data_IF_821540288577
#
_entry.id   IF_821540288577
#
_cell.length_a   1.000
_cell.length_b   1.000
_cell.length_c   1.000
_cell.angle_alpha   90.00
_cell.angle_beta   90.00
_cell.angle_gamma   90.00
#
_symmetry.space_group_name_H-M   'P 1'
#
loop_
_entity.id
_entity.type
_entity.pdbx_description
1 polymer ?
#
# COMPACT_ATOMS: atom_id res chain seq x y z
N UNK A 1 -15.30 37.63 11.85
CA UNK A 1 -16.58 36.67 11.73
C UNK A 1 -15.99 35.46 12.03
N UNK A 2 -16.51 34.76 13.14
CA UNK A 2 -16.35 33.59 13.62
C UNK A 2 -17.24 32.14 12.90
N UNK A 3 -16.31 31.37 11.64
CA UNK A 3 -16.60 30.53 10.80
C UNK A 3 -16.77 28.72 11.74
N UNK A 4 -17.50 28.42 11.87
CA UNK A 4 -18.00 27.29 12.70
C UNK A 4 -17.84 26.01 12.71
N UNK A 5 -16.80 25.36 13.24
CA UNK A 5 -16.50 23.83 12.75
C UNK A 5 -17.56 22.82 12.48
N UNK A 6 -18.38 21.70 11.38
CA UNK A 6 -19.11 20.68 11.84
C UNK A 6 -18.54 19.89 12.75
N UNK A 7 -19.23 19.00 13.49
CA UNK A 7 -19.14 17.81 14.71
C UNK A 7 -19.42 16.82 14.00
N UNK A 8 -18.68 16.53 13.30
CA UNK A 8 -19.40 14.75 12.64
C UNK A 8 -19.75 13.79 14.00
N UNK A 9 -20.86 13.59 14.08
CA UNK A 9 -21.38 12.24 15.35
C UNK A 9 -21.37 11.06 14.84
N UNK A 10 -20.97 10.59 16.06
CA UNK A 10 -20.72 9.02 16.21
C UNK A 10 -22.37 8.27 15.93
N UNK A 11 -21.97 7.36 15.02
CA UNK A 11 -23.36 6.47 14.80
C UNK A 11 -22.88 5.27 15.47
N UNK A 12 -24.31 5.26 16.48
CA UNK A 12 -24.13 4.28 17.18
C UNK A 12 -24.99 2.86 17.00
N UNK A 13 -24.70 1.70 17.78
CA UNK A 13 -24.48 0.55 17.52
C UNK A 13 -26.11 0.13 17.82
N UNK A 14 -27.06 0.17 17.34
CA UNK A 14 -28.43 -1.05 17.63
C UNK A 14 -28.07 -2.20 17.43
N UNK A 15 -28.76 -2.68 19.09
CA UNK A 15 -28.83 -3.94 19.30
C UNK A 15 -30.83 -4.07 19.39
N UNK A 16 -30.92 -4.78 18.68
CA UNK A 16 -32.76 -5.17 18.58
C UNK A 16 -32.85 -6.09 19.82
N UNK A 17 -33.51 -5.47 20.20
CA UNK A 17 -34.19 -6.22 21.18
C UNK A 17 -34.87 -7.49 21.10
N UNK A 18 -34.80 -8.92 21.82
CA UNK A 18 -36.20 -9.75 21.80
C UNK A 18 -37.41 -9.24 22.33
N UNK A 19 -38.62 -9.32 21.58
CA UNK A 19 -40.04 -8.98 22.00
C UNK A 19 -40.45 -10.30 22.25
N UNK A 20 -40.73 -11.08 23.50
CA UNK A 20 -41.85 -11.75 24.11
C UNK A 20 -43.68 -10.91 24.07
N UNK A 21 -43.92 -11.62 23.11
CA UNK A 21 -45.85 -11.72 23.66
C UNK A 21 -45.99 -12.61 24.45
N UNK A 22 -46.97 -11.91 25.24
CA UNK A 22 -47.34 -12.77 26.85
C UNK A 22 -48.72 -13.73 25.80
N UNK A 23 -49.03 -14.60 26.87
CA UNK A 23 -50.30 -15.28 27.03
C UNK A 23 -51.37 -14.69 26.97
N UNK A 24 -52.38 -15.41 26.22
CA UNK A 24 -53.91 -15.18 26.53
C UNK A 24 -54.51 -16.87 26.03
N UNK A 25 -55.40 -16.64 27.44
CA UNK A 25 -56.35 -18.67 28.03
C UNK A 25 -57.16 -17.82 27.04
N UNK A 26 -57.56 -19.61 25.71
CA UNK A 26 -58.40 -19.72 25.53
C UNK A 26 -58.92 -21.38 25.48
N UNK A 27 -60.05 -21.46 26.64
CA UNK A 27 -60.62 -23.01 26.95
C UNK A 27 -61.23 -23.52 25.58
N UNK A 28 -60.98 -23.96 25.04
CA UNK A 28 -61.90 -25.64 24.32
C UNK A 28 -61.37 -26.69 23.96
N UNK A 29 -62.28 -27.52 24.40
CA UNK A 29 -62.69 -28.70 24.97
C UNK A 29 -62.50 -29.08 23.25
N UNK A 30 -61.28 -30.15 22.61
CA UNK A 30 -61.13 -30.98 22.29
C UNK A 30 -60.54 -32.24 22.01
N UNK A 31 -61.45 -32.93 21.63
CA UNK A 31 -60.80 -34.47 21.91
C UNK A 31 -59.46 -34.78 21.33
N UNK A 32 -58.76 -35.56 22.38
CA UNK A 32 -57.71 -36.25 22.13
C UNK A 32 -56.63 -36.79 20.92
N UNK A 33 -56.20 -36.16 19.89
CA UNK A 33 -55.37 -37.23 18.99
C UNK A 33 -54.55 -38.34 19.61
N UNK A 34 -54.77 -39.62 19.28
CA UNK A 34 -53.91 -40.32 19.80
C UNK A 34 -52.57 -39.75 18.93
N UNK A 35 -51.47 -39.00 19.78
CA UNK A 35 -50.15 -39.28 19.63
C UNK A 35 -48.91 -40.80 19.49
N UNK A 36 -49.04 -41.09 17.92
CA UNK A 36 -48.38 -42.31 17.76
C UNK A 36 -46.79 -41.46 17.96
N UNK A 37 -45.84 -41.56 18.60
CA UNK A 37 -44.40 -41.13 18.29
C UNK A 37 -44.46 -41.57 17.25
N UNK A 38 -44.00 -40.25 16.00
CA UNK A 38 -43.13 -40.18 15.21
C UNK A 38 -41.93 -41.20 15.11
N UNK A 39 -41.65 -41.99 15.07
CA UNK A 39 -40.05 -42.52 15.36
C UNK A 39 -39.35 -41.86 14.36
N UNK A 40 -38.14 -40.15 14.98
CA UNK A 40 -37.41 -39.47 14.21
C UNK A 40 -36.67 -40.93 14.19
N UNK A 41 -36.82 -40.99 12.80
CA UNK A 41 -35.99 -41.87 11.90
C UNK A 41 -34.23 -42.24 12.79
N UNK A 42 -33.97 -43.21 13.48
CA UNK A 42 -32.48 -42.73 14.26
C UNK A 42 -31.03 -42.91 12.97
N UNK A 43 -31.53 -43.49 12.33
CA UNK A 43 -30.73 -43.25 11.12
C UNK A 43 -30.77 -41.48 11.24
N UNK A 44 -31.32 -40.84 10.74
CA UNK A 44 -31.28 -39.95 10.12
C UNK A 44 -30.57 -38.42 11.19
N UNK A 45 -30.83 -38.99 12.93
CA UNK A 45 -30.45 -38.61 13.91
C UNK A 45 -28.87 -38.31 13.76
N UNK A 46 -28.19 -39.59 13.24
CA UNK A 46 -27.04 -40.13 13.46
C UNK A 46 -26.13 -39.44 12.58
N UNK A 47 -26.81 -39.43 11.02
CA UNK A 47 -26.13 -39.17 10.12
C UNK A 47 -25.67 -37.34 10.12
N UNK A 48 -26.81 -36.68 10.90
CA UNK A 48 -26.54 -34.99 11.05
C UNK A 48 -25.72 -35.08 12.02
N UNK A 49 -25.06 -35.91 13.01
CA UNK A 49 -24.44 -36.08 13.74
C UNK A 49 -22.56 -36.28 13.05
N UNK A 50 -22.71 -37.33 12.08
CA UNK A 50 -21.60 -37.57 11.39
C UNK A 50 -20.93 -36.52 10.79
N UNK A 51 -21.98 -35.73 10.11
CA UNK A 51 -21.60 -34.86 9.02
C UNK A 51 -20.82 -33.39 9.75
N UNK A 52 -21.66 -33.29 11.37
CA UNK A 52 -21.29 -32.18 11.86
C UNK A 52 -19.88 -32.56 12.33
N UNK A 53 -19.85 -33.27 12.49
CA UNK A 53 -18.43 -34.13 13.36
C UNK A 53 -17.38 -34.03 11.76
N UNK A 54 -17.88 -34.67 10.78
CA UNK A 54 -16.72 -33.87 9.58
C UNK A 54 -16.45 -32.52 9.23
N UNK A 55 -17.73 -31.58 9.25
CA UNK A 55 -17.71 -30.59 9.04
C UNK A 55 -16.72 -29.60 10.15
N UNK A 56 -16.95 -29.80 11.56
CA UNK A 56 -16.14 -29.65 12.20
C UNK A 56 -14.32 -30.00 12.14
N UNK A 57 -13.96 -31.40 12.10
CA UNK A 57 -12.57 -31.46 11.35
C UNK A 57 -11.95 -31.04 10.60
N UNK A 58 -12.81 -30.44 9.03
CA UNK A 58 -12.41 -30.04 8.00
C UNK A 58 -12.25 -28.36 8.34
N UNK A 59 -12.73 -28.16 9.44
CA UNK A 59 -12.79 -26.50 10.21
C UNK A 59 -11.76 -26.30 10.80
N UNK A 60 -11.46 -27.53 12.15
CA UNK A 60 -9.92 -27.70 12.33
C UNK A 60 -8.54 -27.78 11.89
N UNK A 61 -8.90 -28.26 10.79
CA UNK A 61 -7.88 -28.82 9.71
C UNK A 61 -7.42 -27.24 8.94
N UNK A 62 -8.09 -26.83 8.61
CA UNK A 62 -8.57 -25.28 8.16
C UNK A 62 -7.70 -24.07 8.91
N UNK A 63 -8.17 -24.19 9.99
CA UNK A 63 -7.39 -23.52 11.35
C UNK A 63 -5.88 -23.90 11.82
N UNK A 64 -5.96 -24.89 11.72
CA UNK A 64 -4.37 -25.43 11.87
C UNK A 64 -3.72 -25.35 10.75
N UNK A 65 -3.98 -25.51 9.66
CA UNK A 65 -3.05 -24.61 8.03
C UNK A 65 -2.91 -23.70 8.28
N UNK A 66 -3.97 -22.53 8.78
CA UNK A 66 -3.77 -21.07 8.85
C UNK A 66 -3.03 -20.93 9.39
N UNK A 67 -2.73 -21.83 11.08
CA UNK A 67 -2.06 -20.93 12.00
C UNK A 67 -0.74 -21.33 11.46
N UNK A 68 -0.74 -22.50 10.66
CA UNK A 68 1.14 -22.95 10.45
C UNK A 68 1.33 -21.87 9.18
N UNK A 69 0.77 -21.50 8.32
CA UNK A 69 1.08 -20.56 7.55
C UNK A 69 1.25 -19.19 8.18
N UNK A 70 0.39 -19.11 8.87
CA UNK A 70 0.67 -17.40 9.84
C UNK A 70 2.40 -17.90 11.27
N UNK A 71 2.64 -18.87 11.53
CA UNK A 71 3.78 -19.56 12.12
C UNK A 71 4.87 -19.52 11.28
N UNK A 72 4.69 -19.20 9.77
CA UNK A 72 5.92 -19.55 8.85
C UNK A 72 6.61 -18.01 9.06
N UNK A 73 7.55 -17.67 10.00
CA UNK A 73 8.17 -16.77 9.67
C UNK A 73 8.22 -15.59 8.68
N UNK A 74 8.09 -14.94 8.09
CA UNK A 74 8.32 -13.82 6.73
C UNK A 74 9.79 -13.54 6.52
N UNK A 75 10.40 -13.89 5.61
CA UNK A 75 11.95 -12.94 5.66
C UNK A 75 11.75 -11.83 5.36
N UNK A 76 13.12 -11.18 6.24
CA UNK A 76 13.02 -9.91 6.23
C UNK A 76 14.11 -10.08 4.93
N UNK A 77 13.39 -9.01 4.01
CA UNK A 77 13.86 -8.43 1.99
C UNK A 77 14.49 -6.81 2.35
N UNK A 78 15.72 -6.47 1.99
CA UNK A 78 16.20 -5.17 2.11
C UNK A 78 15.72 -4.78 0.34
N UNK A 79 15.00 -3.95 0.35
CA UNK A 79 14.87 -3.21 -1.09
C UNK A 79 15.72 -3.35 -1.96
N UNK A 80 16.87 -2.70 -1.01
CA UNK A 80 18.40 -2.56 -1.97
C UNK A 80 18.93 -3.71 -2.25
N UNK A 81 18.39 -5.44 -1.65
CA UNK A 81 19.00 -6.47 -2.46
C UNK A 81 17.70 -6.99 -3.02
N UNK A 82 16.85 -6.99 -3.50
CA UNK A 82 15.84 -7.20 -4.07
C UNK A 82 16.44 -8.04 -5.52
N UNK A 83 16.09 -9.09 -5.46
CA UNK A 83 16.32 -10.21 -6.83
C UNK A 83 15.71 -9.97 -8.09
N UNK A 84 15.67 -10.42 -9.16
CA UNK A 84 14.87 -10.37 -10.54
C UNK A 84 13.22 -11.90 -10.03
N UNK A 85 14.31 -12.58 -9.48
CA UNK A 85 13.34 -14.18 -9.46
C UNK A 85 12.56 -13.60 -8.18
N UNK A 86 12.96 -12.72 -7.15
CA UNK A 86 11.81 -12.55 -5.45
C UNK A 86 10.86 -10.87 -6.10
N UNK A 87 11.25 -10.22 -7.06
CA UNK A 87 10.56 -9.39 -8.11
C UNK A 87 9.36 -10.10 -8.75
N UNK A 88 9.55 -10.64 -9.55
CA UNK A 88 9.10 -11.77 -10.28
C UNK A 88 7.36 -12.40 -9.55
N UNK A 89 8.31 -13.34 -8.98
CA UNK A 89 7.51 -13.31 -7.75
C UNK A 89 6.12 -13.13 -6.94
N UNK A 90 6.93 -11.43 -6.34
CA UNK A 90 6.25 -10.36 -6.17
C UNK A 90 4.39 -9.79 -6.81
N UNK A 91 4.77 -9.68 -8.01
CA UNK A 91 4.43 -9.23 -9.22
C UNK A 91 3.03 -10.11 -9.41
N UNK A 92 3.44 -11.15 -9.59
CA UNK A 92 2.70 -12.42 -10.26
C UNK A 92 2.03 -12.65 -8.80
N UNK A 93 2.55 -12.43 -7.48
CA UNK A 93 1.54 -12.82 -6.70
C UNK A 93 0.32 -11.70 -6.15
N UNK A 94 0.77 -10.45 -6.40
CA UNK A 94 0.09 -9.57 -6.40
C UNK A 94 -0.62 -9.35 -7.19
N UNK A 95 -0.80 -10.15 -8.47
CA UNK A 95 -2.06 -10.15 -9.71
C UNK A 95 -1.28 -8.78 -10.56
N UNK A 96 -0.41 -7.91 -10.35
CA UNK A 96 0.25 -6.95 -11.03
C UNK A 96 1.06 -6.64 -12.23
N UNK A 97 0.44 -6.36 -13.20
CA UNK A 97 1.09 -6.38 -14.33
C UNK A 97 2.20 -4.84 -14.75
N UNK A 98 3.20 -5.03 -15.75
CA UNK A 98 4.08 -4.04 -15.38
C UNK A 98 3.17 -3.47 -17.44
N UNK A 99 3.15 -1.85 -17.31
CA UNK A 99 3.22 -1.15 -18.61
C UNK A 99 3.76 0.17 -19.07
N UNK A 100 4.46 0.56 -20.11
CA UNK A 100 5.35 1.12 -20.56
C UNK A 100 4.78 2.55 -21.55
N UNK A 101 4.48 3.64 -21.37
CA UNK A 101 3.85 4.22 -22.20
C UNK A 101 4.70 5.74 -22.59
N UNK A 102 4.24 6.09 -23.48
CA UNK A 102 5.26 7.70 -24.15
C UNK A 102 4.39 8.68 -23.85
N UNK A 103 4.27 9.57 -22.88
CA UNK A 103 3.24 10.56 -22.93
C UNK A 103 3.96 11.52 -23.37
N UNK A 104 2.50 12.68 -24.32
CA UNK A 104 3.06 13.87 -24.42
C UNK A 104 2.74 14.99 -23.72
N UNK A 105 3.94 15.42 -23.18
CA UNK A 105 4.02 16.35 -22.04
C UNK A 105 5.06 17.48 -22.74
N UNK A 106 4.56 18.79 -22.86
CA UNK A 106 5.16 20.31 -23.34
C UNK A 106 6.10 20.12 -22.34
N UNK A 107 7.26 20.50 -22.52
CA UNK A 107 8.34 20.66 -22.63
C UNK A 107 8.55 22.21 -21.49
N UNK A 108 9.24 22.38 -20.42
CA UNK A 108 9.25 23.62 -19.54
C UNK A 108 10.29 24.46 -20.38
N UNK A 109 9.73 25.83 -20.42
CA UNK A 109 10.53 27.12 -20.83
C UNK A 109 11.97 27.05 -20.21
N UNK A 110 11.54 26.86 -18.93
CA UNK A 110 12.78 26.43 -17.61
C UNK A 110 13.91 26.29 -18.03
N UNK A 111 15.54 26.94 -18.03
CA UNK A 111 16.26 26.35 -18.53
C UNK A 111 16.93 25.85 -17.52
N UNK A 112 17.02 24.77 -17.54
CA UNK A 112 17.64 24.17 -15.80
C UNK A 112 18.63 22.87 -16.14
N UNK A 113 19.58 23.19 -15.94
CA UNK A 113 21.12 22.22 -16.11
C UNK A 113 21.14 21.63 -15.19
N UNK A 114 21.20 20.06 -16.02
CA UNK A 114 21.39 18.54 -15.19
C UNK A 114 22.73 18.72 -14.14
N UNK A 115 22.39 18.04 -13.26
CA UNK A 115 23.01 17.95 -11.72
C UNK A 115 24.17 17.27 -12.27
N UNK A 116 25.18 17.49 -11.58
CA UNK A 116 26.51 17.21 -11.78
C UNK A 116 26.90 16.39 -10.40
N UNK A 117 27.11 14.86 -10.61
CA UNK A 117 27.34 13.71 -9.85
C UNK A 117 28.98 14.23 -9.40
N UNK A 118 29.34 13.66 -8.45
CA UNK A 118 30.58 13.91 -7.73
C UNK A 118 31.17 12.14 -8.50
N UNK A 119 32.23 12.08 -8.66
CA UNK A 119 33.42 10.80 -8.94
C UNK A 119 33.34 9.91 -7.77
N UNK A 120 33.36 10.45 -6.30
CA UNK A 120 33.61 9.88 -4.89
C UNK A 120 32.91 10.56 -3.98
N UNK A 121 31.40 10.03 -4.33
CA UNK A 121 31.00 11.57 -3.00
C UNK A 121 30.92 10.24 -2.13
N UNK A 122 30.96 11.09 -0.69
CA UNK A 122 30.87 11.06 0.40
C UNK A 122 29.15 11.26 0.60
N UNK A 123 28.10 10.66 0.92
CA UNK A 123 26.88 10.18 1.35
C UNK A 123 26.09 11.44 1.50
N UNK A 124 26.30 12.12 2.45
CA UNK A 124 26.04 13.29 3.23
C UNK A 124 25.81 14.68 2.58
N UNK A 125 27.42 14.96 1.82
CA UNK A 125 27.97 16.39 1.13
C UNK A 125 26.87 16.17 -0.26
N UNK A 126 26.85 15.09 -0.73
CA UNK A 126 26.25 14.12 -2.04
C UNK A 126 24.49 15.06 -1.90
N UNK A 127 23.92 13.80 -0.46
CA UNK A 127 22.23 14.14 -0.58
C UNK A 127 22.38 16.29 -0.15
N UNK A 128 23.32 17.04 0.36
CA UNK A 128 22.57 18.16 0.61
C UNK A 128 23.08 19.04 -1.06
N UNK A 129 23.19 18.31 -1.36
CA UNK A 129 23.79 19.39 -3.46
C UNK A 129 22.79 18.90 -4.05
N UNK A 130 22.22 17.19 -4.17
CA UNK A 130 21.03 17.43 -5.05
C UNK A 130 19.81 17.89 -4.31
N UNK A 131 19.66 17.96 -3.47
CA UNK A 131 18.50 18.30 -2.49
C UNK A 131 18.60 19.83 -2.94
N UNK A 132 19.51 21.05 -2.53
CA UNK A 132 19.82 22.34 -2.80
C UNK A 132 19.27 22.43 -4.55
N UNK A 133 19.89 21.28 -5.28
CA UNK A 133 19.46 21.79 -6.93
C UNK A 133 18.14 21.32 -7.06
N UNK A 134 16.99 20.19 -5.64
CA UNK A 134 15.95 20.17 -6.26
C UNK A 134 15.19 21.44 -6.17
N UNK A 135 15.18 21.78 -4.74
CA UNK A 135 14.61 23.15 -4.44
C UNK A 135 14.64 24.75 -5.00
N UNK A 136 16.26 24.46 -6.12
CA UNK A 136 16.34 25.68 -6.90
C UNK A 136 15.72 25.28 -7.93
N UNK A 137 15.43 24.21 -8.75
CA UNK A 137 15.24 24.03 -9.87
C UNK A 137 13.54 23.36 -10.12
N UNK A 138 12.72 22.55 -8.86
CA UNK A 138 11.47 21.80 -8.55
C UNK A 138 10.66 23.02 -8.01
N UNK A 139 9.32 23.58 -8.65
CA UNK A 139 8.91 24.11 -7.93
C UNK A 139 7.32 23.79 -7.17
N UNK A 140 7.65 23.67 -5.56
CA UNK A 140 6.61 23.00 -5.21
C UNK A 140 5.55 24.00 -4.80
N UNK A 141 4.47 23.66 -4.28
CA UNK A 141 2.91 23.86 -3.46
C UNK A 141 3.67 24.37 -2.27
N UNK A 142 3.01 25.74 -1.49
CA UNK A 142 3.34 26.53 -0.42
C UNK A 142 3.32 25.17 0.77
N UNK A 143 2.74 24.26 1.50
CA UNK A 143 2.51 23.68 2.36
C UNK A 143 3.54 21.87 1.80
N UNK A 144 4.01 21.59 0.72
CA UNK A 144 4.59 20.88 0.48
C UNK A 144 6.15 20.89 0.63
N UNK A 145 6.99 20.19 0.78
CA UNK A 145 8.03 20.30 1.07
C UNK A 145 9.01 19.05 0.59
N UNK A 146 10.43 19.03 -0.08
CA UNK A 146 11.45 18.16 -0.39
C UNK A 146 11.49 17.82 1.13
N UNK A 147 12.10 16.30 1.77
CA UNK A 147 12.15 15.76 2.72
C UNK A 147 13.12 15.33 2.62
N UNK A 148 14.54 14.39 3.00
CA UNK A 148 15.75 14.03 3.38
C UNK A 148 15.14 12.63 3.79
N UNK A 149 14.68 11.21 3.06
CA UNK A 149 14.09 10.06 3.67
C UNK A 149 15.51 9.11 3.85
N UNK A 150 16.61 9.67 3.38
CA UNK A 150 17.81 8.79 3.62
C UNK A 150 18.29 8.35 4.65
N UNK A 151 18.22 9.20 5.55
CA UNK A 151 18.07 8.73 7.04
C UNK A 151 17.26 7.66 7.82
N UNK A 152 15.83 8.32 7.17
CA UNK A 152 15.03 7.54 7.83
C UNK A 152 14.48 6.05 7.21
N UNK A 153 15.79 5.01 7.88
CA UNK A 153 16.16 3.29 7.16
C UNK A 153 14.52 2.52 7.29
N UNK A 154 13.42 2.79 7.61
CA UNK A 154 12.37 2.35 8.26
C UNK A 154 11.30 2.89 7.39
N UNK A 155 11.28 3.83 6.51
CA UNK A 155 10.39 4.38 6.00
C UNK A 155 9.33 3.98 5.05
N UNK A 156 9.92 2.38 4.73
CA UNK A 156 8.88 1.81 3.95
C UNK A 156 9.06 0.87 3.87
N UNK A 157 8.76 -0.05 5.50
CA UNK A 157 8.80 -1.19 6.17
C UNK A 157 7.40 -1.77 5.87
N UNK A 158 7.24 -2.48 5.42
CA UNK A 158 5.68 -3.30 5.47
C UNK A 158 6.07 -5.29 5.57
N UNK A 159 4.27 -5.14 6.27
CA UNK A 159 4.28 -6.45 6.28
C UNK A 159 3.46 -7.33 5.68
N UNK A 160 2.13 -6.56 5.16
CA UNK A 160 1.18 -6.35 4.04
C UNK A 160 1.38 -6.22 2.92
N UNK A 161 2.77 -6.60 1.82
CA UNK A 161 3.12 -6.35 0.30
C UNK A 161 2.86 -7.89 -0.02
N UNK A 162 3.21 -8.74 0.90
CA UNK A 162 3.27 -9.90 0.89
C UNK A 162 3.40 -11.04 1.60
N UNK A 163 2.58 -12.58 1.70
CA UNK A 163 2.04 -13.53 2.86
C UNK A 163 3.75 -14.12 3.02
N UNK A 164 4.69 -14.02 2.54
CA UNK A 164 6.05 -14.80 2.43
C UNK A 164 6.80 -13.88 2.73
N UNK A 165 6.67 -12.78 2.31
CA UNK A 165 8.13 -11.19 3.15
C UNK A 165 7.64 -10.27 3.83
N UNK A 166 8.54 -9.95 4.23
CA UNK A 166 8.25 -8.38 4.92
C UNK A 166 9.61 -7.55 3.63
N UNK A 167 8.86 -6.56 3.36
CA UNK A 167 10.20 -5.47 2.98
C UNK A 167 10.60 -4.19 4.12
N UNK A 168 11.93 -4.04 3.79
CA UNK A 168 12.21 -2.77 4.29
C UNK A 168 13.09 -1.88 3.92
N UNK A 169 12.95 -0.81 3.63
CA UNK A 169 13.87 0.41 2.82
C UNK A 169 13.97 1.86 2.82
N UNK A 170 14.21 2.37 2.23
CA UNK A 170 13.86 3.83 2.27
C UNK A 170 14.39 4.21 0.85
N UNK A 171 14.31 5.44 0.69
CA UNK A 171 14.65 6.05 -0.74
C UNK A 171 15.28 7.62 -0.29
N UNK A 172 16.00 8.21 -1.55
CA UNK A 172 16.83 9.16 -1.14
C UNK A 172 16.04 10.63 -0.59
N UNK A 173 14.91 10.95 -1.41
CA UNK A 173 14.32 12.23 -1.22
C UNK A 173 12.73 11.77 -1.37
N UNK A 174 11.72 12.80 -0.57
CA UNK A 174 10.74 12.52 -0.94
C UNK A 174 9.78 13.83 -0.78
N UNK A 175 8.62 13.33 -1.42
CA UNK A 175 7.96 15.15 -1.68
C UNK A 175 6.91 14.95 -0.87
N UNK A 176 6.17 15.77 0.24
CA UNK A 176 5.62 15.40 1.24
C UNK A 176 4.68 16.69 1.90
N UNK A 177 3.86 16.40 2.70
CA UNK A 177 3.13 18.06 3.30
C UNK A 177 3.95 18.25 4.64
N UNK A 178 4.10 19.51 4.42
CA UNK A 178 4.58 20.10 5.82
C UNK A 178 4.38 19.36 7.49
N UNK A 179 2.85 19.14 7.16
CA UNK A 179 2.29 18.66 8.21
C UNK A 179 2.43 17.22 8.52
N UNK A 180 2.76 16.52 7.64
CA UNK A 180 3.07 15.09 7.76
C UNK A 180 4.29 14.95 8.40
N UNK A 181 5.51 15.53 7.64
CA UNK A 181 7.04 16.01 8.80
C UNK A 181 6.67 16.48 10.12
N UNK A 182 5.87 17.46 10.41
CA UNK A 182 5.91 17.63 11.75
C UNK A 182 5.14 16.48 12.35
N UNK A 183 4.08 15.83 12.34
CA UNK A 183 3.74 14.68 12.75
C UNK A 183 4.55 13.55 12.88
N UNK A 184 5.64 13.55 12.01
CA UNK A 184 6.12 12.44 11.87
C UNK A 184 6.04 11.18 11.27
N UNK A 185 4.91 11.54 10.25
CA UNK A 185 3.98 10.43 9.34
C UNK A 185 4.61 10.92 8.18
N UNK A 186 5.85 10.62 7.98
CA UNK A 186 6.16 10.99 6.71
C UNK A 186 5.65 10.13 5.17
N UNK A 187 5.82 8.43 5.54
CA UNK A 187 5.51 7.77 4.87
C UNK A 187 3.75 7.53 4.40
N UNK A 188 2.93 8.30 5.87
CA UNK A 188 1.75 8.54 5.26
C UNK A 188 0.96 9.53 4.59
N UNK A 189 1.79 10.63 4.10
CA UNK A 189 1.57 11.59 3.58
C UNK A 189 2.58 11.92 2.09
N UNK A 190 3.21 10.65 1.96
CA UNK A 190 4.66 10.36 0.81
C UNK A 190 3.33 10.99 -0.43
N UNK A 191 4.00 11.93 -1.59
CA UNK A 191 3.46 12.25 -2.78
C UNK A 191 4.17 11.33 -3.72
N UNK A 192 5.39 11.79 -3.60
CA UNK A 192 6.94 11.76 -4.96
C UNK A 192 7.49 11.00 -4.18
N UNK A 193 8.28 9.97 -4.39
CA UNK A 193 9.55 8.97 -3.57
C UNK A 193 10.54 9.31 -5.01
N UNK A 194 11.36 9.76 -4.39
CA UNK A 194 12.51 9.90 -5.60
C UNK A 194 13.60 8.94 -5.32
N UNK A 195 14.17 8.13 -6.45
CA UNK A 195 15.48 7.05 -6.28
C UNK A 195 16.75 7.84 -7.08
N UNK A 196 17.82 8.34 -6.22
CA UNK A 196 18.80 8.90 -7.33
C UNK A 196 19.77 8.61 -7.52
N UNK A 197 20.10 8.06 -8.71
CA UNK A 197 21.39 7.51 -8.72
C UNK A 197 21.73 8.10 -9.88
N UNK A 198 23.35 7.73 -10.02
CA UNK A 198 24.33 8.54 -11.01
C UNK A 198 24.14 7.77 -12.08
N UNK A 199 23.75 6.48 -12.05
CA UNK A 199 23.59 5.04 -13.54
C UNK A 199 21.99 4.49 -12.86
N UNK A 200 21.43 5.02 -14.15
CA UNK A 200 20.22 3.70 -13.96
C UNK A 200 20.47 2.55 -14.48
N UNK A 201 19.90 1.69 -13.66
CA UNK A 201 20.74 0.29 -14.02
C UNK A 201 18.62 -0.59 -13.94
N UNK A 202 19.15 -2.06 -14.45
CA UNK A 202 17.77 -2.39 -14.16
C UNK A 202 17.26 -3.06 -13.05
N UNK A 203 18.53 -2.83 -11.96
CA UNK A 203 18.08 -3.36 -10.60
C UNK A 203 17.48 -2.28 -9.97
N UNK A 204 18.44 -1.24 -10.12
CA UNK A 204 17.23 0.27 -9.78
C UNK A 204 15.82 0.56 -10.53
N UNK A 205 15.45 -0.14 -11.39
CA UNK A 205 14.01 -0.19 -12.23
C UNK A 205 13.08 -1.20 -11.36
N UNK A 206 13.80 -2.14 -10.75
CA UNK A 206 13.02 -3.16 -9.82
C UNK A 206 12.97 -2.70 -8.47
N UNK A 207 14.40 -1.93 -7.94
CA UNK A 207 13.89 -0.89 -6.84
C UNK A 207 13.12 -0.16 -6.74
N UNK A 208 12.64 0.93 -7.88
CA UNK A 208 11.68 1.96 -7.67
C UNK A 208 10.29 1.27 -7.45
N UNK A 209 10.26 0.47 -8.48
CA UNK A 209 8.76 -0.50 -8.43
C UNK A 209 8.57 -0.62 -7.33
N UNK A 210 9.07 -1.40 -6.59
CA UNK A 210 8.99 -2.21 -5.11
C UNK A 210 8.74 -0.97 -3.90
N UNK A 211 9.87 0.00 -4.02
CA UNK A 211 9.10 1.51 -3.07
C UNK A 211 7.89 1.76 -3.65
N UNK A 212 7.74 1.63 -4.90
CA UNK A 212 5.93 2.05 -5.30
C UNK A 212 4.52 1.50 -4.67
N UNK A 213 5.08 0.13 -4.56
CA UNK A 213 4.07 -0.84 -3.80
C UNK A 213 3.76 -0.66 -2.71
N UNK A 214 5.53 -0.44 -2.00
CA UNK A 214 5.02 0.05 -0.55
C UNK A 214 4.28 0.97 0.03
N UNK A 215 5.23 2.17 -0.52
CA UNK A 215 4.78 3.76 -0.49
C UNK A 215 2.55 3.35 -0.64
N UNK A 216 2.19 2.93 -1.58
CA UNK A 216 1.21 2.44 -2.02
C UNK A 216 0.51 1.79 -0.77
N UNK A 217 0.85 1.50 0.05
CA UNK A 217 0.38 1.25 1.21
C UNK A 217 0.05 1.66 2.46
N UNK A 218 1.60 2.64 2.44
CA UNK A 218 1.29 3.94 3.61
C UNK A 218 0.69 4.80 3.36
N UNK A 219 0.89 5.44 1.78
CA UNK A 219 0.39 6.91 1.80
C UNK A 219 -1.15 6.62 1.58
N UNK A 220 -1.89 7.93 2.09
CA UNK A 220 -3.16 8.21 2.02
C UNK A 220 -3.61 8.86 0.48
N UNK A 221 -2.23 8.88 -0.47
CA UNK A 221 -2.26 9.48 -1.80
C UNK A 221 -2.07 8.73 -2.88
N UNK A 222 -2.18 8.46 -4.43
CA UNK A 222 -2.14 7.77 -4.98
C UNK A 222 -0.22 8.31 -4.88
N UNK A 223 0.64 7.64 -5.12
CA UNK A 223 2.24 7.52 -5.01
C UNK A 223 2.94 7.60 -6.47
N UNK A 224 3.87 8.45 -6.71
CA UNK A 224 4.30 8.93 -7.77
C UNK A 224 5.80 8.21 -7.19
N UNK A 225 6.32 7.25 -7.65
CA UNK A 225 7.71 7.04 -7.61
C UNK A 225 9.11 7.47 -9.11
N UNK A 226 9.34 8.21 -8.57
CA UNK A 226 10.53 8.78 -9.90
C UNK A 226 12.20 8.11 -9.29
N UNK A 227 12.96 7.17 -10.68
CA UNK A 227 13.89 6.99 -10.65
C UNK A 227 14.36 7.82 -11.53
N UNK A 228 15.55 8.30 -11.29
CA UNK A 228 17.11 9.93 -11.71
C UNK A 228 17.82 9.74 -11.50
N UNK A 229 18.76 10.28 -12.57
CA UNK A 229 20.11 11.02 -12.93
C UNK A 229 20.16 12.23 -12.37
N UNK A 230 18.97 12.90 -12.09
CA UNK A 230 19.19 14.50 -12.16
C UNK A 230 19.68 15.10 -13.36
N UNK A 231 19.49 13.90 -14.03
CA UNK A 231 20.00 14.30 -15.59
C UNK A 231 19.08 14.11 -16.45
N UNK A 232 19.49 13.23 -17.62
CA UNK A 232 18.68 13.30 -18.86
C UNK A 232 17.79 11.79 -18.59
N UNK A 233 17.95 11.10 -17.59
CA UNK A 233 17.15 10.12 -17.49
C UNK A 233 15.93 10.54 -16.04
N UNK A 234 14.74 10.19 -16.84
CA UNK A 234 13.47 10.56 -15.76
C UNK A 234 12.59 9.34 -15.89
N UNK A 235 12.37 8.43 -15.03
CA UNK A 235 11.36 7.71 -15.13
C UNK A 235 10.41 7.30 -14.12
N UNK A 236 9.05 7.77 -14.44
CA UNK A 236 8.20 7.69 -13.55
C UNK A 236 7.76 6.24 -13.46
N UNK A 237 6.90 6.10 -12.31
CA UNK A 237 5.84 5.05 -11.85
C UNK A 237 5.12 5.16 -11.13
N UNK A 238 3.40 5.22 -11.36
CA UNK A 238 2.65 4.96 -10.92
C UNK A 238 1.69 3.76 -10.87
N UNK A 239 0.61 3.63 -10.20
CA UNK A 239 0.04 2.07 -9.94
C UNK A 239 -1.54 3.10 -10.71
N UNK A 240 -1.94 2.39 -11.28
CA UNK A 240 -3.46 1.95 -12.36
C UNK A 240 -3.69 0.53 -12.38
N UNK A 241 -5.35 0.55 -11.58
CA UNK A 241 -6.20 -0.28 -11.71
C UNK A 241 -5.11 -1.95 -11.56
N UNK A 242 -3.95 -2.14 -10.93
CA UNK A 242 -3.61 -3.10 -10.52
C UNK A 242 -1.99 -3.33 -11.74
N UNK A 243 -2.12 -1.92 -12.51
CA UNK A 243 -1.04 -1.90 -13.68
C UNK A 243 0.12 -1.38 -13.03
N UNK A 244 1.15 -1.47 -12.81
CA UNK A 244 2.82 -0.59 -12.72
C UNK A 244 2.64 -0.07 -13.91
N UNK A 245 2.09 1.34 -14.18
CA UNK A 245 2.62 2.28 -15.21
C UNK A 245 3.45 2.86 -15.16
N UNK A 246 4.65 3.05 -16.33
CA UNK A 246 5.92 3.95 -16.36
C UNK A 246 6.10 4.50 -17.54
N UNK A 247 6.63 5.81 -17.60
CA UNK A 247 7.38 6.48 -18.98
C UNK A 247 8.28 7.00 -18.43
N UNK A 248 9.32 7.70 -19.28
CA UNK A 248 10.70 7.86 -19.47
C UNK A 248 10.32 9.81 -20.24
N UNK A 249 11.05 10.73 -19.44
CA UNK A 249 11.09 11.83 -19.89
C UNK A 249 12.40 11.90 -19.77
N UNK A 250 12.39 13.14 -20.49
CA UNK A 250 13.97 13.83 -21.12
C UNK A 250 13.40 15.03 -19.48
N UNK A 251 15.01 15.68 -19.10
CA UNK A 251 14.80 16.70 -17.95
C UNK A 251 13.94 18.04 -18.02
N UNK A 252 13.37 18.42 -18.98
CA UNK A 252 12.62 19.94 -18.88
C UNK A 252 10.94 19.20 -19.18
N UNK A 253 10.52 18.15 -19.57
CA UNK A 253 9.30 17.45 -19.73
C UNK A 253 9.12 16.79 -18.10
N UNK A 254 10.25 15.93 -17.85
CA UNK A 254 9.87 15.83 -16.12
C UNK A 254 9.73 16.64 -15.21
N UNK A 255 10.44 17.74 -15.12
CA UNK A 255 10.03 18.84 -14.31
C UNK A 255 8.83 19.19 -14.73
N UNK A 256 8.40 19.74 -16.03
CA UNK A 256 6.57 19.77 -16.24
C UNK A 256 5.71 18.68 -15.21
N UNK A 257 6.29 17.44 -15.62
CA UNK A 257 5.20 16.31 -15.32
C UNK A 257 5.37 16.58 -13.83
N UNK A 258 6.50 16.53 -13.19
CA UNK A 258 6.94 17.01 -11.54
C UNK A 258 5.30 17.63 -10.98
N UNK A 259 5.75 18.59 -11.32
CA UNK A 259 5.19 20.29 -11.01
C UNK A 259 3.83 20.33 -11.47
N UNK A 260 3.25 19.71 -12.30
CA UNK A 260 1.97 19.43 -13.00
C UNK A 260 1.08 18.16 -11.68
N UNK A 261 2.00 17.24 -11.18
CA UNK A 261 1.09 16.28 -10.52
C UNK A 261 1.15 16.29 -8.76
N UNK A 262 1.78 17.59 -8.57
CA UNK A 262 2.14 18.10 -7.03
C UNK A 262 0.84 18.97 -6.81
#
# INVERSE_FOLDING_TARGET
MPCKKPRIKRCMRMKAKSDKPQVSEASTSASAPQFYPSQVDDGDLKQKIGDRAVIKRKLDQILEELEDMNDSKKTLISISDISQLLFMELMESCGIVRRSIKPVVVASSKKVAAFSWRANPKEGPQSKSYLKWLEDNITLPKNVKFYNAASDVNLLFTTSLSTRYNFNGTTDTVIVPEENIVCKNVAGGLLVGMELKSYITPKGIIQAIVKLLVANIHSVHAVVMILTDLGSKWQFFWLEKGTVVDCRLDLPQAITLLESIL
#
